data_IF_405308689217
#
_entry.id   IF_405308689217
#
_cell.length_a   1.000
_cell.length_b   1.000
_cell.length_c   1.000
_cell.angle_alpha   90.00
_cell.angle_beta   90.00
_cell.angle_gamma   90.00
#
_symmetry.space_group_name_H-M   'P 1'
#
loop_
_entity.id
_entity.type
_entity.pdbx_description
1 polymer ?
2 non-polymer ?
3 non-polymer ?
4 non-polymer ?
5 water ?
#
# COMPACT_ATOMS: atom_id res chain seq x y z
N UNK A 7 -5.08 -28.61 -16.50
CA UNK A 7 -5.66 -27.55 -17.32
C UNK A 7 -5.85 -26.25 -16.51
N UNK A 8 -6.96 -25.58 -16.78
CA UNK A 8 -7.31 -24.35 -16.10
C UNK A 8 -8.80 -24.14 -16.28
N UNK A 9 -9.38 -23.35 -15.38
CA UNK A 9 -10.80 -23.02 -15.46
C UNK A 9 -11.06 -21.70 -16.19
N UNK A 10 -10.16 -20.73 -16.06
CA UNK A 10 -10.26 -19.46 -16.77
C UNK A 10 -8.90 -19.13 -17.36
N UNK A 11 -8.92 -18.41 -18.48
CA UNK A 11 -7.71 -17.89 -19.11
C UNK A 11 -7.91 -16.40 -19.32
N UNK A 12 -7.12 -15.57 -18.63
CA UNK A 12 -7.21 -14.12 -18.68
C UNK A 12 -5.97 -13.56 -19.38
N UNK A 13 -6.17 -12.85 -20.47
CA UNK A 13 -5.05 -12.18 -21.11
C UNK A 13 -4.87 -10.81 -20.46
N UNK A 14 -3.66 -10.54 -19.98
CA UNK A 14 -3.35 -9.32 -19.26
C UNK A 14 -2.27 -8.56 -20.01
N UNK A 15 -2.30 -7.24 -19.86
CA UNK A 15 -1.37 -6.36 -20.54
C UNK A 15 -0.74 -5.43 -19.51
N UNK A 16 0.56 -5.20 -19.64
CA UNK A 16 1.27 -4.19 -18.86
C UNK A 16 1.64 -3.06 -19.80
N UNK A 17 1.13 -1.86 -19.54
CA UNK A 17 1.46 -0.70 -20.36
C UNK A 17 2.01 0.40 -19.46
N UNK A 18 2.73 1.32 -20.06
CA UNK A 18 3.38 2.39 -19.32
C UNK A 18 4.65 2.80 -20.02
N UNK A 19 5.13 3.99 -19.66
CA UNK A 19 6.34 4.55 -20.28
C UNK A 19 7.53 3.61 -20.11
N UNK A 20 8.50 3.73 -21.02
CA UNK A 20 9.72 2.95 -20.86
C UNK A 20 10.40 3.32 -19.54
N UNK A 21 10.88 2.30 -18.83
CA UNK A 21 11.68 2.50 -17.64
C UNK A 21 10.90 2.48 -16.34
N UNK A 22 9.58 2.38 -16.38
CA UNK A 22 8.81 2.43 -15.14
C UNK A 22 8.86 1.11 -14.37
N UNK A 23 9.30 0.02 -14.98
CA UNK A 23 9.43 -1.25 -14.30
C UNK A 23 8.44 -2.32 -14.69
N UNK A 24 7.82 -2.20 -15.88
CA UNK A 24 6.87 -3.22 -16.31
C UNK A 24 7.50 -4.60 -16.32
N UNK A 25 8.69 -4.72 -16.93
CA UNK A 25 9.30 -6.04 -17.02
C UNK A 25 9.73 -6.58 -15.66
N UNK A 26 10.17 -5.69 -14.76
CA UNK A 26 10.60 -6.15 -13.44
C UNK A 26 9.43 -6.55 -12.57
N UNK A 27 8.29 -5.86 -12.70
CA UNK A 27 7.08 -6.30 -12.00
C UNK A 27 6.70 -7.71 -12.45
N UNK A 28 6.74 -7.95 -13.76
CA UNK A 28 6.34 -9.26 -14.27
C UNK A 28 7.36 -10.34 -13.89
N UNK A 29 8.65 -9.99 -13.90
CA UNK A 29 9.69 -10.95 -13.50
C UNK A 29 9.54 -11.33 -12.03
N UNK A 30 9.21 -10.35 -11.17
CA UNK A 30 8.97 -10.67 -9.78
C UNK A 30 7.76 -11.61 -9.66
N UNK A 31 6.68 -11.29 -10.37
CA UNK A 31 5.46 -12.08 -10.25
C UNK A 31 5.67 -13.49 -10.81
N UNK A 32 6.38 -13.63 -11.92
CA UNK A 32 6.50 -14.95 -12.53
C UNK A 32 7.67 -15.76 -11.99
N UNK A 33 8.79 -15.12 -11.66
CA UNK A 33 9.99 -15.84 -11.25
C UNK A 33 10.45 -15.53 -9.83
N UNK A 34 9.81 -14.60 -9.13
CA UNK A 34 10.20 -14.19 -7.76
C UNK A 34 11.68 -13.81 -7.69
N UNK A 35 12.10 -12.94 -8.60
CA UNK A 35 13.47 -12.46 -8.62
C UNK A 35 13.46 -11.02 -9.10
N UNK A 36 14.58 -10.35 -8.91
CA UNK A 36 14.75 -8.98 -9.39
C UNK A 36 16.16 -8.80 -9.89
N UNK A 37 16.29 -8.21 -11.08
CA UNK A 37 17.58 -7.80 -11.63
C UNK A 37 17.60 -6.29 -11.79
N UNK A 38 18.69 -5.66 -11.38
CA UNK A 38 18.78 -4.21 -11.43
C UNK A 38 19.22 -3.67 -12.80
N UNK A 39 19.80 -4.50 -13.66
CA UNK A 39 20.30 -4.01 -14.93
C UNK A 39 19.14 -3.76 -15.89
N UNK A 40 19.01 -2.53 -16.37
CA UNK A 40 17.94 -2.15 -17.30
C UNK A 40 18.20 -2.78 -18.66
N UNK A 41 17.33 -3.70 -19.07
CA UNK A 41 17.32 -4.26 -20.41
C UNK A 41 15.96 -3.94 -21.00
N UNK A 42 15.89 -2.89 -21.80
CA UNK A 42 14.60 -2.43 -22.33
C UNK A 42 13.98 -3.50 -23.22
N UNK A 43 12.66 -3.63 -23.13
CA UNK A 43 11.91 -4.60 -23.91
C UNK A 43 11.81 -4.15 -25.36
N UNK A 44 12.18 -5.04 -26.28
CA UNK A 44 12.18 -4.72 -27.71
C UNK A 44 11.00 -5.45 -28.34
N UNK A 45 10.03 -4.69 -28.83
CA UNK A 45 8.85 -5.27 -29.44
C UNK A 45 7.79 -5.61 -28.41
N UNK A 46 7.98 -6.72 -27.71
CA UNK A 46 7.04 -7.20 -26.70
C UNK A 46 7.63 -8.46 -26.08
N UNK A 47 7.13 -8.84 -24.90
CA UNK A 47 7.49 -10.09 -24.24
C UNK A 47 6.24 -10.56 -23.48
N UNK A 48 6.33 -11.76 -22.89
CA UNK A 48 5.21 -12.29 -22.13
C UNK A 48 5.70 -13.30 -21.09
N UNK A 49 4.86 -13.51 -20.07
CA UNK A 49 5.04 -14.60 -19.10
C UNK A 49 3.68 -15.20 -18.80
N UNK A 50 3.71 -16.44 -18.30
CA UNK A 50 2.50 -17.21 -18.02
C UNK A 50 2.57 -17.68 -16.57
N UNK A 51 1.57 -17.36 -15.77
CA UNK A 51 1.45 -17.91 -14.42
C UNK A 51 0.00 -18.24 -14.13
N UNK A 52 -0.22 -19.42 -13.54
CA UNK A 52 -1.56 -19.86 -13.20
C UNK A 52 -1.76 -19.70 -11.69
N UNK A 53 -2.82 -18.98 -11.30
CA UNK A 53 -3.14 -18.80 -9.89
C UNK A 53 -4.48 -19.46 -9.59
N UNK A 54 -4.85 -19.48 -8.31
CA UNK A 54 -6.15 -20.01 -7.89
C UNK A 54 -6.96 -18.92 -7.19
N UNK A 55 -8.24 -18.82 -7.55
CA UNK A 55 -9.18 -17.89 -6.96
C UNK A 55 -10.50 -18.62 -6.73
N UNK A 56 -10.98 -18.59 -5.48
CA UNK A 56 -12.24 -19.25 -5.09
C UNK A 56 -12.27 -20.71 -5.53
N UNK A 57 -11.14 -21.38 -5.40
CA UNK A 57 -11.08 -22.77 -5.80
C UNK A 57 -11.08 -23.02 -7.30
N UNK A 58 -10.90 -21.97 -8.09
CA UNK A 58 -10.83 -22.06 -9.54
C UNK A 58 -9.41 -21.75 -10.00
N UNK A 59 -8.98 -22.42 -11.07
CA UNK A 59 -7.64 -22.27 -11.61
C UNK A 59 -7.67 -21.23 -12.72
N UNK A 60 -6.92 -20.14 -12.55
CA UNK A 60 -6.92 -18.99 -13.44
C UNK A 60 -5.55 -18.92 -14.11
N UNK A 61 -5.49 -19.24 -15.41
CA UNK A 61 -4.24 -19.04 -16.15
C UNK A 61 -4.13 -17.58 -16.57
N UNK A 62 -3.03 -16.94 -16.18
CA UNK A 62 -2.76 -15.54 -16.52
C UNK A 62 -1.71 -15.51 -17.62
N UNK A 63 -2.13 -15.04 -18.79
CA UNK A 63 -1.26 -14.86 -19.94
C UNK A 63 -0.95 -13.37 -20.01
N UNK A 64 0.26 -12.99 -19.59
CA UNK A 64 0.59 -11.60 -19.28
C UNK A 64 1.54 -11.06 -20.33
N UNK A 65 1.08 -10.08 -21.10
CA UNK A 65 1.86 -9.48 -22.16
C UNK A 65 2.54 -8.21 -21.66
N UNK A 66 3.86 -8.16 -21.83
CA UNK A 66 4.73 -7.12 -21.26
C UNK A 66 5.11 -6.23 -22.44
N UNK A 67 4.43 -5.09 -22.57
CA UNK A 67 4.64 -4.27 -23.75
C UNK A 67 5.95 -3.47 -23.65
N UNK A 68 6.47 -3.11 -24.82
CA UNK A 68 7.64 -2.25 -24.91
C UNK A 68 7.18 -0.79 -24.85
N UNK A 69 7.60 -0.09 -23.79
CA UNK A 69 7.12 1.26 -23.57
C UNK A 69 7.71 2.29 -24.51
N UNK A 70 8.81 1.97 -25.18
CA UNK A 70 9.42 2.91 -26.11
C UNK A 70 8.47 3.26 -27.26
N UNK A 71 8.50 4.52 -27.67
CA UNK A 71 7.50 5.03 -28.61
C UNK A 71 7.55 4.30 -29.95
N UNK A 72 8.73 3.83 -30.37
CA UNK A 72 8.84 3.24 -31.71
C UNK A 72 8.17 1.88 -31.80
N UNK A 73 7.64 1.35 -30.70
CA UNK A 73 6.99 0.04 -30.71
C UNK A 73 5.47 0.16 -30.57
N UNK A 74 4.92 1.35 -30.77
CA UNK A 74 3.49 1.55 -30.53
C UNK A 74 2.63 0.69 -31.45
N UNK A 75 3.07 0.44 -32.69
CA UNK A 75 2.25 -0.39 -33.59
C UNK A 75 2.05 -1.78 -33.01
N UNK A 76 3.07 -2.31 -32.31
CA UNK A 76 2.94 -3.64 -31.73
C UNK A 76 2.08 -3.60 -30.47
N UNK A 77 2.32 -2.62 -29.61
CA UNK A 77 1.48 -2.46 -28.42
C UNK A 77 0.01 -2.38 -28.77
N UNK A 78 -0.31 -1.57 -29.79
CA UNK A 78 -1.70 -1.36 -30.15
C UNK A 78 -2.38 -2.65 -30.58
N UNK A 79 -1.68 -3.47 -31.36
CA UNK A 79 -2.25 -4.75 -31.83
C UNK A 79 -2.61 -5.69 -30.68
N UNK A 80 -1.99 -5.53 -29.52
CA UNK A 80 -2.23 -6.39 -28.37
C UNK A 80 -3.35 -5.89 -27.45
N UNK A 81 -3.98 -4.75 -27.77
CA UNK A 81 -5.06 -4.24 -26.94
C UNK A 81 -6.33 -5.08 -27.06
N UNK A 82 -6.64 -5.58 -28.26
CA UNK A 82 -7.99 -6.05 -28.54
C UNK A 82 -8.38 -7.26 -27.68
N UNK A 83 -7.49 -8.25 -27.58
CA UNK A 83 -7.83 -9.42 -26.81
C UNK A 83 -7.69 -9.29 -25.30
N UNK A 84 -7.20 -8.15 -24.83
CA UNK A 84 -6.87 -8.00 -23.42
C UNK A 84 -8.14 -7.95 -22.56
N UNK A 85 -8.07 -8.60 -21.40
CA UNK A 85 -9.14 -8.57 -20.41
C UNK A 85 -8.83 -7.69 -19.22
N UNK A 86 -7.56 -7.51 -18.89
CA UNK A 86 -7.16 -6.57 -17.86
C UNK A 86 -5.84 -5.93 -18.23
N UNK A 87 -5.67 -4.68 -17.80
CA UNK A 87 -4.51 -3.87 -18.15
C UNK A 87 -3.96 -3.20 -16.90
N UNK A 88 -2.68 -3.44 -16.61
CA UNK A 88 -1.95 -2.66 -15.61
C UNK A 88 -1.37 -1.43 -16.28
N UNK A 89 -1.71 -0.25 -15.75
CA UNK A 89 -1.10 1.01 -16.18
C UNK A 89 -0.03 1.37 -15.16
N UNK A 90 1.24 1.29 -15.56
CA UNK A 90 2.35 1.38 -14.63
C UNK A 90 3.04 2.73 -14.80
N UNK A 91 3.30 3.41 -13.69
CA UNK A 91 4.19 4.57 -13.68
C UNK A 91 5.25 4.36 -12.61
N UNK A 92 6.22 5.26 -12.59
CA UNK A 92 7.37 5.22 -11.71
C UNK A 92 7.25 6.37 -10.73
N UNK A 93 7.12 6.06 -9.43
CA UNK A 93 6.91 7.13 -8.45
C UNK A 93 8.06 8.12 -8.41
N UNK A 94 9.21 7.77 -8.97
CA UNK A 94 10.34 8.69 -9.02
C UNK A 94 10.35 9.54 -10.30
N UNK A 95 9.33 9.41 -11.16
CA UNK A 95 9.35 10.07 -12.46
C UNK A 95 7.99 10.69 -12.74
N UNK A 96 7.87 12.01 -12.54
CA UNK A 96 6.58 12.67 -12.70
C UNK A 96 6.01 12.49 -14.10
N UNK A 97 6.87 12.54 -15.12
CA UNK A 97 6.38 12.46 -16.51
C UNK A 97 5.68 11.13 -16.75
N UNK A 98 6.18 10.05 -16.16
CA UNK A 98 5.53 8.76 -16.36
C UNK A 98 4.15 8.74 -15.71
N UNK A 99 3.97 9.54 -14.65
CA UNK A 99 2.67 9.67 -14.01
C UNK A 99 1.74 10.55 -14.84
N UNK A 100 2.24 11.70 -15.28
CA UNK A 100 1.46 12.52 -16.22
C UNK A 100 0.92 11.68 -17.37
N UNK A 101 1.74 10.77 -17.89
CA UNK A 101 1.37 10.06 -19.11
C UNK A 101 0.35 8.96 -18.87
N UNK A 102 0.06 8.62 -17.61
CA UNK A 102 -1.02 7.68 -17.34
C UNK A 102 -2.31 8.14 -18.01
N UNK A 103 -2.56 9.45 -18.01
CA UNK A 103 -3.76 9.98 -18.63
C UNK A 103 -3.79 9.68 -20.11
N UNK A 104 -2.64 9.74 -20.76
CA UNK A 104 -2.56 9.45 -22.18
C UNK A 104 -2.64 7.95 -22.47
N UNK A 105 -2.04 7.11 -21.61
CA UNK A 105 -2.24 5.67 -21.74
C UNK A 105 -3.72 5.30 -21.60
N UNK A 106 -4.45 5.98 -20.73
CA UNK A 106 -5.89 5.71 -20.59
C UNK A 106 -6.62 6.01 -21.89
N UNK A 107 -6.30 7.15 -22.53
CA UNK A 107 -6.91 7.46 -23.82
C UNK A 107 -6.60 6.38 -24.84
N UNK A 108 -5.35 5.90 -24.86
CA UNK A 108 -4.95 4.84 -25.78
C UNK A 108 -5.76 3.57 -25.56
N UNK A 109 -5.86 3.14 -24.30
CA UNK A 109 -6.66 1.96 -23.97
C UNK A 109 -8.08 2.12 -24.51
N UNK A 110 -8.70 3.26 -24.19
CA UNK A 110 -10.12 3.39 -24.46
C UNK A 110 -10.40 3.61 -25.95
N UNK A 111 -9.40 4.01 -26.72
CA UNK A 111 -9.59 4.09 -28.17
C UNK A 111 -9.39 2.75 -28.88
N UNK A 112 -8.85 1.72 -28.21
CA UNK A 112 -8.46 0.50 -28.91
C UNK A 112 -8.93 -0.79 -28.23
N UNK A 113 -8.77 -0.88 -26.92
CA UNK A 113 -9.14 -2.08 -26.20
C UNK A 113 -10.66 -2.23 -26.15
N UNK A 114 -11.10 -3.42 -25.77
CA UNK A 114 -12.53 -3.61 -25.50
C UNK A 114 -12.97 -2.61 -24.46
N UNK A 115 -14.16 -2.02 -24.67
CA UNK A 115 -14.66 -0.99 -23.78
C UNK A 115 -14.91 -1.50 -22.36
N UNK A 116 -14.90 -2.81 -22.17
CA UNK A 116 -15.15 -3.43 -20.87
C UNK A 116 -13.86 -3.85 -20.16
N UNK A 117 -12.69 -3.49 -20.69
CA UNK A 117 -11.45 -4.03 -20.15
C UNK A 117 -11.23 -3.52 -18.73
N UNK A 118 -10.73 -4.39 -17.86
CA UNK A 118 -10.44 -3.99 -16.48
C UNK A 118 -9.12 -3.24 -16.44
N UNK A 119 -9.08 -2.15 -15.66
CA UNK A 119 -7.94 -1.25 -15.63
C UNK A 119 -7.49 -1.07 -14.19
N UNK A 120 -6.18 -1.06 -13.96
CA UNK A 120 -5.62 -0.82 -12.63
C UNK A 120 -4.33 -0.04 -12.78
N UNK A 121 -4.10 0.93 -11.88
CA UNK A 121 -2.91 1.77 -11.91
C UNK A 121 -1.92 1.28 -10.87
N UNK A 122 -0.67 1.10 -11.27
CA UNK A 122 0.42 0.71 -10.37
C UNK A 122 1.44 1.83 -10.32
N UNK A 123 1.71 2.32 -9.11
CA UNK A 123 2.81 3.25 -8.91
C UNK A 123 4.04 2.49 -8.45
N UNK A 124 4.95 2.18 -9.36
CA UNK A 124 6.04 1.26 -9.08
C UNK A 124 7.27 1.99 -8.52
N UNK A 125 8.20 1.18 -7.96
CA UNK A 125 9.45 1.63 -7.36
C UNK A 125 9.20 2.36 -6.03
N UNK A 126 8.19 1.89 -5.27
CA UNK A 126 7.88 2.55 -4.01
C UNK A 126 8.90 2.23 -2.92
N UNK A 127 9.92 1.41 -3.21
CA UNK A 127 11.05 1.22 -2.32
C UNK A 127 12.06 2.36 -2.39
N UNK A 128 11.95 3.26 -3.37
CA UNK A 128 12.91 4.35 -3.55
C UNK A 128 12.32 5.63 -2.97
N UNK A 129 12.01 5.65 -1.67
CA UNK A 129 11.37 6.82 -1.09
C UNK A 129 12.25 8.07 -1.20
N UNK A 130 13.57 7.89 -1.23
CA UNK A 130 14.50 9.02 -1.30
C UNK A 130 14.45 9.77 -2.63
N UNK A 131 13.86 9.18 -3.68
CA UNK A 131 13.79 9.86 -4.97
C UNK A 131 12.35 10.03 -5.43
N UNK A 132 11.39 9.86 -4.52
CA UNK A 132 9.99 9.99 -4.85
C UNK A 132 9.69 11.37 -5.42
N UNK A 133 8.92 11.40 -6.51
CA UNK A 133 8.37 12.63 -7.06
C UNK A 133 6.85 12.67 -6.98
N UNK A 134 6.18 11.53 -7.16
CA UNK A 134 4.73 11.44 -7.18
C UNK A 134 4.27 11.00 -5.80
N UNK A 135 3.57 11.88 -5.09
CA UNK A 135 3.07 11.50 -3.78
C UNK A 135 2.01 10.42 -3.89
N UNK A 136 1.89 9.60 -2.84
CA UNK A 136 0.87 8.57 -2.84
C UNK A 136 -0.51 9.19 -2.92
N UNK A 137 -0.69 10.35 -2.27
CA UNK A 137 -1.98 11.05 -2.32
C UNK A 137 -2.39 11.38 -3.74
N UNK A 138 -1.43 11.83 -4.56
CA UNK A 138 -1.75 12.21 -5.94
C UNK A 138 -2.04 10.98 -6.80
N UNK A 139 -1.35 9.87 -6.55
CA UNK A 139 -1.68 8.64 -7.24
C UNK A 139 -3.08 8.16 -6.91
N UNK A 140 -3.42 8.18 -5.62
CA UNK A 140 -4.77 7.80 -5.20
C UNK A 140 -5.82 8.72 -5.83
N UNK A 141 -5.53 10.02 -5.92
CA UNK A 141 -6.53 10.95 -6.43
C UNK A 141 -6.77 10.73 -7.93
N UNK A 142 -5.71 10.51 -8.70
CA UNK A 142 -5.87 10.22 -10.12
C UNK A 142 -6.71 8.96 -10.32
N UNK A 143 -6.40 7.90 -9.57
CA UNK A 143 -7.18 6.66 -9.72
C UNK A 143 -8.62 6.88 -9.28
N UNK A 144 -8.84 7.68 -8.26
CA UNK A 144 -10.20 8.03 -7.85
C UNK A 144 -10.93 8.78 -8.96
N UNK A 145 -10.23 9.73 -9.61
CA UNK A 145 -10.85 10.51 -10.69
C UNK A 145 -11.36 9.60 -11.80
N UNK A 146 -10.62 8.53 -12.09
CA UNK A 146 -11.01 7.61 -13.14
C UNK A 146 -11.85 6.44 -12.66
N UNK A 147 -12.06 6.30 -11.35
CA UNK A 147 -12.79 5.16 -10.83
C UNK A 147 -12.05 3.84 -11.00
N UNK A 148 -10.73 3.89 -10.90
CA UNK A 148 -9.82 2.77 -11.14
C UNK A 148 -9.16 2.41 -9.81
N UNK A 149 -8.86 1.13 -9.62
CA UNK A 149 -8.07 0.76 -8.45
C UNK A 149 -6.61 1.17 -8.60
N UNK A 150 -5.94 1.35 -7.47
CA UNK A 150 -4.59 1.88 -7.42
C UNK A 150 -3.78 1.22 -6.32
N UNK A 151 -2.53 0.91 -6.63
CA UNK A 151 -1.57 0.38 -5.68
C UNK A 151 -0.18 0.93 -5.96
N UNK A 152 0.59 1.17 -4.91
CA UNK A 152 2.02 1.35 -5.09
C UNK A 152 2.72 0.01 -4.96
N UNK A 153 3.61 -0.26 -5.90
CA UNK A 153 4.28 -1.55 -5.96
C UNK A 153 5.78 -1.33 -5.88
N UNK A 154 6.48 -2.41 -5.55
CA UNK A 154 7.92 -2.47 -5.74
C UNK A 154 8.26 -3.87 -6.26
N UNK A 155 8.80 -3.95 -7.48
CA UNK A 155 9.35 -5.21 -7.96
C UNK A 155 10.58 -5.61 -7.18
N UNK A 156 11.39 -4.62 -6.74
CA UNK A 156 12.64 -4.93 -6.07
C UNK A 156 12.40 -5.54 -4.69
N UNK A 157 11.53 -4.92 -3.89
CA UNK A 157 11.24 -5.39 -2.55
C UNK A 157 10.06 -6.34 -2.50
N UNK A 158 9.43 -6.64 -3.64
CA UNK A 158 8.26 -7.51 -3.74
C UNK A 158 7.11 -7.00 -2.86
N UNK A 159 6.71 -5.76 -3.13
CA UNK A 159 5.61 -5.11 -2.43
C UNK A 159 4.45 -5.00 -3.39
N UNK A 160 3.32 -5.59 -3.03
CA UNK A 160 2.04 -5.47 -3.73
C UNK A 160 2.06 -6.06 -5.13
N UNK A 161 3.12 -6.78 -5.50
CA UNK A 161 3.14 -7.38 -6.83
C UNK A 161 2.13 -8.52 -6.91
N UNK A 162 2.22 -9.47 -5.97
CA UNK A 162 1.21 -10.51 -5.88
C UNK A 162 -0.17 -9.90 -5.78
N UNK A 163 -0.34 -8.93 -4.88
CA UNK A 163 -1.67 -8.38 -4.62
C UNK A 163 -2.25 -7.68 -5.85
N UNK A 164 -1.40 -7.04 -6.65
CA UNK A 164 -1.91 -6.35 -7.83
C UNK A 164 -2.54 -7.34 -8.79
N UNK A 165 -1.80 -8.40 -9.13
CA UNK A 165 -2.27 -9.38 -10.10
C UNK A 165 -3.45 -10.18 -9.56
N UNK A 166 -3.41 -10.58 -8.28
CA UNK A 166 -4.54 -11.32 -7.73
C UNK A 166 -5.79 -10.45 -7.70
N UNK A 167 -5.65 -9.16 -7.35
CA UNK A 167 -6.80 -8.27 -7.30
C UNK A 167 -7.38 -8.04 -8.69
N UNK A 168 -6.53 -7.74 -9.67
CA UNK A 168 -7.00 -7.57 -11.05
C UNK A 168 -7.70 -8.82 -11.56
N UNK A 169 -7.13 -10.00 -11.29
CA UNK A 169 -7.77 -11.25 -11.70
C UNK A 169 -9.11 -11.44 -11.01
N UNK A 170 -9.18 -11.10 -9.73
CA UNK A 170 -10.43 -11.24 -9.00
C UNK A 170 -11.50 -10.34 -9.58
N UNK A 171 -11.13 -9.11 -9.97
CA UNK A 171 -12.11 -8.18 -10.51
C UNK A 171 -12.55 -8.60 -11.90
N UNK A 172 -11.64 -9.17 -12.69
CA UNK A 172 -12.04 -9.72 -13.99
C UNK A 172 -12.98 -10.91 -13.80
N UNK A 173 -12.65 -11.80 -12.86
CA UNK A 173 -13.50 -12.96 -12.61
C UNK A 173 -14.86 -12.54 -12.09
N UNK A 174 -14.89 -11.52 -11.22
CA UNK A 174 -16.16 -11.05 -10.68
C UNK A 174 -17.06 -10.49 -11.78
N UNK A 175 -16.46 -9.74 -12.72
CA UNK A 175 -17.23 -9.23 -13.86
C UNK A 175 -17.71 -10.37 -14.75
N UNK A 176 -16.87 -11.40 -14.95
CA UNK A 176 -17.29 -12.54 -15.76
C UNK A 176 -18.39 -13.32 -15.06
N UNK A 177 -18.23 -13.59 -13.76
CA UNK A 177 -19.21 -14.35 -12.99
C UNK A 177 -20.52 -13.59 -12.80
N UNK A 178 -20.58 -12.33 -13.19
CA UNK A 178 -21.82 -11.57 -13.16
C UNK A 178 -22.33 -11.33 -14.57
N UNK B 7 7.27 27.95 16.82
CA UNK B 7 5.84 27.75 17.01
C UNK B 7 5.33 26.53 16.27
N UNK B 8 4.04 26.27 16.46
CA UNK B 8 3.31 25.25 15.72
C UNK B 8 1.85 25.68 15.68
N UNK B 9 1.13 25.15 14.69
CA UNK B 9 -0.27 25.52 14.49
C UNK B 9 -1.25 24.54 15.14
N UNK B 10 -0.86 23.28 15.24
CA UNK B 10 -1.67 22.23 15.84
C UNK B 10 -0.75 21.33 16.64
N UNK B 11 -1.30 20.72 17.69
CA UNK B 11 -0.61 19.70 18.46
C UNK B 11 -1.50 18.48 18.49
N UNK B 12 -1.07 17.40 17.84
CA UNK B 12 -1.84 16.16 17.80
C UNK B 12 -1.19 15.10 18.67
N UNK B 13 -1.98 14.47 19.51
CA UNK B 13 -1.51 13.40 20.36
C UNK B 13 -1.86 12.07 19.70
N UNK B 14 -0.84 11.29 19.36
CA UNK B 14 -1.00 10.03 18.67
C UNK B 14 -0.55 8.89 19.57
N UNK B 15 -1.28 7.78 19.50
CA UNK B 15 -1.00 6.63 20.34
C UNK B 15 -0.80 5.42 19.44
N UNK B 16 0.29 4.68 19.64
CA UNK B 16 0.55 3.42 18.94
C UNK B 16 0.22 2.26 19.88
N UNK B 17 -0.73 1.41 19.50
CA UNK B 17 -1.06 0.22 20.30
C UNK B 17 -0.92 -1.02 19.43
N UNK B 18 -0.81 -2.16 20.10
CA UNK B 18 -0.70 -3.45 19.43
C UNK B 18 0.16 -4.40 20.23
N UNK B 19 0.07 -5.68 19.88
CA UNK B 19 0.77 -6.73 20.62
C UNK B 19 2.27 -6.46 20.65
N UNK B 20 2.92 -6.96 21.70
CA UNK B 20 4.37 -6.90 21.76
C UNK B 20 4.97 -7.61 20.57
N UNK B 21 5.96 -6.98 19.95
CA UNK B 21 6.70 -7.55 18.85
C UNK B 21 6.20 -7.19 17.46
N UNK B 22 5.09 -6.45 17.33
CA UNK B 22 4.55 -6.22 15.99
C UNK B 22 5.32 -5.13 15.24
N UNK B 23 6.09 -4.30 15.95
CA UNK B 23 6.93 -3.30 15.33
C UNK B 23 6.53 -1.87 15.61
N UNK B 24 5.79 -1.61 16.69
CA UNK B 24 5.38 -0.25 16.99
C UNK B 24 6.57 0.67 17.13
N UNK B 25 7.58 0.25 17.89
CA UNK B 25 8.74 1.10 18.10
C UNK B 25 9.55 1.27 16.81
N UNK B 26 9.74 0.19 16.06
CA UNK B 26 10.45 0.31 14.79
C UNK B 26 9.71 1.19 13.80
N UNK B 27 8.38 1.11 13.76
CA UNK B 27 7.64 2.00 12.87
C UNK B 27 7.88 3.46 13.26
N UNK B 28 7.80 3.75 14.56
CA UNK B 28 8.01 5.11 15.02
C UNK B 28 9.45 5.56 14.80
N UNK B 29 10.41 4.65 14.98
CA UNK B 29 11.82 5.02 14.78
C UNK B 29 12.09 5.31 13.33
N UNK B 30 11.52 4.53 12.41
CA UNK B 30 11.63 4.87 10.99
C UNK B 30 11.02 6.24 10.70
N UNK B 31 9.86 6.52 11.29
CA UNK B 31 9.23 7.82 11.06
C UNK B 31 10.09 8.95 11.60
N UNK B 32 10.55 8.81 12.84
CA UNK B 32 11.17 9.94 13.55
C UNK B 32 12.66 10.09 13.26
N UNK B 33 13.36 9.01 12.89
CA UNK B 33 14.80 9.09 12.70
C UNK B 33 15.29 8.44 11.41
N UNK B 34 14.38 7.97 10.56
CA UNK B 34 14.71 7.40 9.24
C UNK B 34 15.81 6.35 9.33
N UNK B 35 15.64 5.43 10.28
CA UNK B 35 16.55 4.31 10.37
C UNK B 35 15.75 3.10 10.84
N UNK B 36 16.42 1.95 10.83
CA UNK B 36 15.84 0.70 11.29
C UNK B 36 16.91 -0.12 11.97
N UNK B 37 16.51 -0.86 12.99
CA UNK B 37 17.41 -1.74 13.71
C UNK B 37 16.70 -3.07 13.94
N UNK B 38 17.39 -4.17 13.68
CA UNK B 38 16.80 -5.49 13.82
C UNK B 38 16.75 -5.98 15.26
N UNK B 39 17.50 -5.36 16.17
CA UNK B 39 17.53 -5.79 17.57
C UNK B 39 16.21 -5.46 18.25
N UNK B 40 15.62 -6.45 18.89
CA UNK B 40 14.36 -6.29 19.61
C UNK B 40 14.65 -5.80 21.03
N UNK B 41 14.35 -4.53 21.30
CA UNK B 41 14.36 -3.99 22.65
C UNK B 41 12.90 -3.67 23.00
N UNK B 42 12.24 -4.57 23.71
CA UNK B 42 10.86 -4.34 24.09
C UNK B 42 10.74 -3.09 24.93
N UNK B 43 9.66 -2.34 24.71
CA UNK B 43 9.45 -1.06 25.38
C UNK B 43 9.03 -1.27 26.83
N UNK B 44 9.61 -0.48 27.73
CA UNK B 44 9.31 -0.56 29.17
C UNK B 44 8.29 0.52 29.49
N UNK B 45 7.05 0.11 29.73
CA UNK B 45 6.05 1.07 30.16
C UNK B 45 5.46 1.86 29.01
N UNK B 46 6.23 2.82 28.49
CA UNK B 46 5.81 3.66 27.37
C UNK B 46 7.03 4.44 26.88
N UNK B 47 7.05 4.76 25.59
CA UNK B 47 8.12 5.55 24.98
C UNK B 47 7.48 6.75 24.27
N UNK B 48 8.29 7.78 23.98
CA UNK B 48 7.76 9.02 23.43
C UNK B 48 8.65 9.52 22.29
N UNK B 49 8.01 10.16 21.31
CA UNK B 49 8.71 10.93 20.28
C UNK B 49 7.89 12.16 19.94
N UNK B 50 8.57 13.25 19.59
CA UNK B 50 7.91 14.46 19.09
C UNK B 50 8.50 14.80 17.74
N UNK B 51 7.64 15.01 16.74
CA UNK B 51 8.07 15.41 15.42
C UNK B 51 7.04 16.36 14.83
N UNK B 52 7.52 17.40 14.17
CA UNK B 52 6.64 18.37 13.52
C UNK B 52 6.57 18.03 12.03
N UNK B 53 5.36 18.04 11.48
CA UNK B 53 5.17 17.87 10.04
C UNK B 53 4.37 19.05 9.50
N UNK B 54 4.18 19.09 8.18
CA UNK B 54 3.41 20.14 7.55
C UNK B 54 2.27 19.57 6.72
N UNK B 55 1.09 20.17 6.85
CA UNK B 55 -0.09 19.84 6.07
C UNK B 55 -0.84 21.11 5.75
N UNK B 56 -1.23 21.28 4.47
CA UNK B 56 -2.06 22.42 4.06
C UNK B 56 -1.43 23.76 4.42
N UNK B 57 -0.10 23.83 4.45
CA UNK B 57 0.55 25.07 4.82
C UNK B 57 0.57 25.34 6.31
N UNK B 58 0.33 24.33 7.14
CA UNK B 58 0.32 24.49 8.58
C UNK B 58 1.31 23.53 9.21
N UNK B 59 1.88 23.94 10.35
CA UNK B 59 2.84 23.12 11.07
C UNK B 59 2.14 22.31 12.16
N UNK B 60 2.32 21.00 12.12
CA UNK B 60 1.62 20.05 12.99
C UNK B 60 2.65 19.40 13.89
N UNK B 61 2.58 19.69 15.18
CA UNK B 61 3.46 19.06 16.15
C UNK B 61 2.80 17.76 16.58
N UNK B 62 3.48 16.64 16.34
CA UNK B 62 2.95 15.32 16.70
C UNK B 62 3.66 14.85 17.96
N UNK B 63 2.88 14.60 18.99
CA UNK B 63 3.36 14.02 20.24
C UNK B 63 2.91 12.58 20.20
N UNK B 64 3.85 11.64 20.09
CA UNK B 64 3.56 10.25 19.77
C UNK B 64 3.87 9.42 21.00
N UNK B 65 2.89 8.62 21.41
CA UNK B 65 2.97 7.78 22.61
C UNK B 65 3.07 6.34 22.10
N UNK B 66 4.22 5.73 22.33
CA UNK B 66 4.53 4.40 21.82
C UNK B 66 4.35 3.44 22.99
N UNK B 67 3.21 2.72 23.02
CA UNK B 67 2.89 1.92 24.19
C UNK B 67 3.66 0.61 24.21
N UNK B 68 3.86 0.08 25.40
CA UNK B 68 4.45 -1.24 25.60
C UNK B 68 3.33 -2.28 25.50
N UNK B 69 3.49 -3.25 24.61
CA UNK B 69 2.47 -4.26 24.40
C UNK B 69 2.39 -5.33 25.48
N UNK B 70 3.46 -5.51 26.25
CA UNK B 70 3.46 -6.59 27.24
C UNK B 70 2.40 -6.36 28.31
N UNK B 71 1.77 -7.47 28.72
CA UNK B 71 0.59 -7.43 29.57
C UNK B 71 0.80 -6.59 30.83
N UNK B 72 2.00 -6.68 31.44
CA UNK B 72 2.23 -5.99 32.71
C UNK B 72 2.15 -4.48 32.60
N UNK B 73 2.15 -3.93 31.37
CA UNK B 73 2.15 -2.49 31.17
C UNK B 73 0.80 -1.97 30.73
N UNK B 74 -0.23 -2.81 30.72
CA UNK B 74 -1.52 -2.44 30.14
C UNK B 74 -2.15 -1.25 30.87
N UNK B 75 -1.95 -1.11 32.19
CA UNK B 75 -2.56 0.00 32.90
C UNK B 75 -2.09 1.34 32.34
N UNK B 76 -0.85 1.38 31.86
CA UNK B 76 -0.30 2.61 31.28
C UNK B 76 -1.00 2.91 29.97
N UNK B 77 -1.14 1.91 29.11
CA UNK B 77 -1.83 2.12 27.85
C UNK B 77 -3.26 2.59 28.08
N UNK B 78 -3.95 1.97 29.04
CA UNK B 78 -5.31 2.39 29.36
C UNK B 78 -5.35 3.87 29.73
N UNK B 79 -4.41 4.32 30.56
CA UNK B 79 -4.38 5.72 30.96
C UNK B 79 -4.09 6.63 29.78
N UNK B 80 -3.21 6.21 28.88
CA UNK B 80 -2.83 7.10 27.79
C UNK B 80 -3.85 7.15 26.66
N UNK B 81 -4.97 6.41 26.76
CA UNK B 81 -6.05 6.61 25.81
C UNK B 81 -6.70 7.98 25.94
N UNK B 82 -6.78 8.53 27.16
CA UNK B 82 -7.73 9.61 27.42
C UNK B 82 -7.50 10.82 26.52
N UNK B 83 -6.25 11.26 26.38
CA UNK B 83 -5.99 12.41 25.55
C UNK B 83 -5.65 12.13 24.10
N UNK B 84 -5.65 10.87 23.69
CA UNK B 84 -5.26 10.49 22.34
C UNK B 84 -6.23 11.07 21.32
N UNK B 85 -5.67 11.65 20.26
CA UNK B 85 -6.47 12.19 19.17
C UNK B 85 -6.44 11.29 17.94
N UNK B 86 -5.41 10.48 17.79
CA UNK B 86 -5.37 9.47 16.74
C UNK B 86 -4.65 8.25 17.29
N UNK B 87 -5.07 7.07 16.81
CA UNK B 87 -4.50 5.81 17.29
C UNK B 87 -4.14 4.94 16.10
N UNK B 88 -2.89 4.48 16.08
CA UNK B 88 -2.44 3.42 15.17
C UNK B 88 -2.61 2.08 15.85
N UNK B 89 -3.38 1.18 15.25
CA UNK B 89 -3.49 -0.20 15.68
C UNK B 89 -2.58 -1.05 14.80
N UNK B 90 -1.52 -1.61 15.39
CA UNK B 90 -0.46 -2.27 14.64
C UNK B 90 -0.52 -3.77 14.88
N UNK B 91 -0.48 -4.55 13.80
CA UNK B 91 -0.24 -5.98 13.88
C UNK B 91 0.93 -6.33 12.96
N UNK B 92 1.31 -7.61 13.01
CA UNK B 92 2.46 -8.16 12.28
C UNK B 92 1.91 -9.14 11.25
N UNK B 93 2.14 -8.87 9.96
CA UNK B 93 1.56 -9.73 8.94
C UNK B 93 2.10 -11.16 8.99
N UNK B 94 3.20 -11.40 9.69
CA UNK B 94 3.73 -12.76 9.88
C UNK B 94 3.22 -13.45 11.14
N UNK B 95 2.26 -12.84 11.86
CA UNK B 95 1.81 -13.39 13.14
C UNK B 95 0.30 -13.25 13.24
N UNK B 96 -0.42 -14.34 12.97
CA UNK B 96 -1.88 -14.28 12.95
C UNK B 96 -2.46 -13.83 14.29
N UNK B 97 -1.87 -14.29 15.41
CA UNK B 97 -2.39 -13.91 16.72
C UNK B 97 -2.43 -12.41 16.90
N UNK B 98 -1.41 -11.71 16.42
CA UNK B 98 -1.39 -10.26 16.58
C UNK B 98 -2.51 -9.61 15.77
N UNK B 99 -2.88 -10.23 14.64
CA UNK B 99 -4.01 -9.75 13.85
C UNK B 99 -5.34 -10.07 14.51
N UNK B 100 -5.50 -11.31 15.00
CA UNK B 100 -6.69 -11.65 15.76
C UNK B 100 -6.93 -10.63 16.87
N UNK B 101 -5.85 -10.19 17.52
CA UNK B 101 -5.98 -9.34 18.68
C UNK B 101 -6.33 -7.89 18.33
N UNK B 102 -6.27 -7.49 17.06
CA UNK B 102 -6.71 -6.14 16.69
C UNK B 102 -8.16 -5.92 17.14
N UNK B 103 -8.99 -6.96 17.04
CA UNK B 103 -10.37 -6.83 17.49
C UNK B 103 -10.45 -6.49 18.97
N UNK B 104 -9.49 -6.97 19.76
CA UNK B 104 -9.50 -6.68 21.19
C UNK B 104 -8.92 -5.30 21.48
N UNK B 105 -7.88 -4.91 20.75
CA UNK B 105 -7.42 -3.54 20.86
C UNK B 105 -8.54 -2.56 20.53
N UNK B 106 -9.36 -2.91 19.53
CA UNK B 106 -10.48 -2.04 19.18
C UNK B 106 -11.47 -1.93 20.34
N UNK B 107 -11.75 -3.05 21.00
CA UNK B 107 -12.63 -3.02 22.18
C UNK B 107 -12.06 -2.08 23.24
N UNK B 108 -10.76 -2.14 23.48
CA UNK B 108 -10.14 -1.24 24.45
C UNK B 108 -10.30 0.22 24.02
N UNK B 109 -10.09 0.52 22.74
CA UNK B 109 -10.29 1.90 22.26
C UNK B 109 -11.71 2.34 22.53
N UNK B 110 -12.69 1.49 22.19
CA UNK B 110 -14.08 1.84 22.39
C UNK B 110 -14.40 2.10 23.85
N UNK B 111 -13.75 1.37 24.76
CA UNK B 111 -14.05 1.54 26.17
C UNK B 111 -13.37 2.75 26.79
N UNK B 112 -12.14 3.09 26.36
CA UNK B 112 -11.33 4.04 27.11
C UNK B 112 -10.98 5.33 26.38
N UNK B 113 -11.01 5.36 25.06
CA UNK B 113 -10.61 6.56 24.35
C UNK B 113 -11.82 7.45 24.10
N UNK B 114 -11.55 8.69 23.68
CA UNK B 114 -12.62 9.57 23.24
C UNK B 114 -13.43 8.89 22.15
N UNK B 115 -14.75 9.14 22.13
CA UNK B 115 -15.61 8.53 21.13
C UNK B 115 -15.25 8.97 19.73
N UNK B 116 -14.64 10.14 19.55
CA UNK B 116 -14.34 10.65 18.21
C UNK B 116 -12.88 10.47 17.81
N UNK B 117 -12.15 9.56 18.45
CA UNK B 117 -10.73 9.40 18.15
C UNK B 117 -10.54 8.85 16.74
N UNK B 118 -9.54 9.37 16.03
CA UNK B 118 -9.21 8.85 14.71
C UNK B 118 -8.38 7.57 14.85
N UNK B 119 -8.61 6.60 13.95
CA UNK B 119 -7.97 5.29 14.07
C UNK B 119 -7.41 4.88 12.71
N UNK B 120 -6.35 4.08 12.74
CA UNK B 120 -5.79 3.48 11.53
C UNK B 120 -5.17 2.15 11.90
N UNK B 121 -5.35 1.15 11.03
CA UNK B 121 -4.76 -0.17 11.22
C UNK B 121 -3.56 -0.30 10.30
N UNK B 122 -2.43 -0.72 10.86
CA UNK B 122 -1.18 -0.93 10.13
C UNK B 122 -0.84 -2.41 10.18
N UNK B 123 -0.77 -3.04 9.00
CA UNK B 123 -0.20 -4.37 8.90
C UNK B 123 1.30 -4.27 8.64
N UNK B 124 2.09 -4.43 9.69
CA UNK B 124 3.51 -4.14 9.62
C UNK B 124 4.31 -5.38 9.24
N UNK B 125 5.56 -5.12 8.85
CA UNK B 125 6.52 -6.14 8.41
C UNK B 125 6.16 -6.69 7.04
N UNK B 126 5.57 -5.86 6.18
CA UNK B 126 5.14 -6.33 4.87
C UNK B 126 6.31 -6.58 3.93
N UNK B 127 7.55 -6.32 4.38
CA UNK B 127 8.72 -6.76 3.64
C UNK B 127 8.98 -8.26 3.76
N UNK B 128 8.37 -8.93 4.75
CA UNK B 128 8.70 -10.34 5.00
C UNK B 128 7.71 -11.24 4.28
N UNK B 129 7.76 -11.22 2.95
CA UNK B 129 6.83 -11.99 2.13
C UNK B 129 6.86 -13.47 2.45
N UNK B 130 8.05 -14.02 2.67
CA UNK B 130 8.20 -15.47 2.82
C UNK B 130 7.64 -15.99 4.14
N UNK B 131 7.27 -15.12 5.08
CA UNK B 131 6.71 -15.55 6.34
C UNK B 131 5.31 -14.99 6.57
N UNK B 132 4.69 -14.40 5.55
CA UNK B 132 3.35 -13.86 5.68
C UNK B 132 2.37 -14.92 6.15
N UNK B 133 1.56 -14.55 7.14
CA UNK B 133 0.40 -15.34 7.57
C UNK B 133 -0.92 -14.65 7.32
N UNK B 134 -0.97 -13.33 7.43
CA UNK B 134 -2.19 -12.56 7.27
C UNK B 134 -2.21 -12.01 5.85
N UNK B 135 -3.18 -12.47 5.05
CA UNK B 135 -3.32 -11.94 3.69
C UNK B 135 -3.71 -10.46 3.73
N UNK B 136 -3.26 -9.72 2.71
CA UNK B 136 -3.66 -8.32 2.63
C UNK B 136 -5.17 -8.20 2.51
N UNK B 137 -5.79 -9.14 1.79
CA UNK B 137 -7.24 -9.15 1.63
C UNK B 137 -7.94 -9.22 2.98
N UNK B 138 -7.44 -10.07 3.87
CA UNK B 138 -8.08 -10.21 5.18
C UNK B 138 -7.83 -8.98 6.05
N UNK B 139 -6.66 -8.36 5.91
CA UNK B 139 -6.44 -7.10 6.60
C UNK B 139 -7.40 -6.03 6.14
N UNK B 140 -7.56 -5.89 4.81
CA UNK B 140 -8.51 -4.91 4.27
C UNK B 140 -9.93 -5.18 4.75
N UNK B 141 -10.30 -6.45 4.83
CA UNK B 141 -11.69 -6.79 5.15
C UNK B 141 -12.00 -6.48 6.60
N UNK B 142 -11.06 -6.73 7.50
CA UNK B 142 -11.27 -6.38 8.89
C UNK B 142 -11.42 -4.88 9.05
N UNK B 143 -10.52 -4.11 8.42
CA UNK B 143 -10.62 -2.66 8.48
C UNK B 143 -11.95 -2.18 7.93
N UNK B 144 -12.40 -2.78 6.82
CA UNK B 144 -13.71 -2.44 6.26
C UNK B 144 -14.83 -2.73 7.25
N UNK B 145 -14.76 -3.87 7.93
CA UNK B 145 -15.80 -4.23 8.91
C UNK B 145 -15.96 -3.15 9.97
N UNK B 146 -14.85 -2.51 10.35
CA UNK B 146 -14.89 -1.53 11.43
C UNK B 146 -14.94 -0.09 10.94
N UNK B 147 -14.96 0.13 9.63
CA UNK B 147 -14.93 1.48 9.10
C UNK B 147 -13.65 2.23 9.39
N UNK B 148 -12.50 1.53 9.39
CA UNK B 148 -11.21 2.11 9.74
C UNK B 148 -10.29 2.05 8.53
N UNK B 149 -9.46 3.08 8.35
CA UNK B 149 -8.47 3.04 7.29
C UNK B 149 -7.38 2.02 7.61
N UNK B 150 -6.77 1.48 6.54
CA UNK B 150 -5.84 0.37 6.62
C UNK B 150 -4.72 0.56 5.62
N UNK B 151 -3.50 0.18 6.02
CA UNK B 151 -2.44 0.00 5.04
C UNK B 151 -1.40 -0.98 5.59
N UNK B 152 -0.65 -1.59 4.68
CA UNK B 152 0.48 -2.39 5.11
C UNK B 152 1.75 -1.54 5.11
N UNK B 153 2.59 -1.76 6.12
CA UNK B 153 3.78 -0.95 6.34
C UNK B 153 4.99 -1.84 6.50
N UNK B 154 6.17 -1.25 6.29
CA UNK B 154 7.42 -1.90 6.67
C UNK B 154 8.33 -0.84 7.23
N UNK B 155 8.67 -0.97 8.52
CA UNK B 155 9.72 -0.13 9.09
C UNK B 155 11.08 -0.45 8.47
N UNK B 156 11.30 -1.70 8.08
CA UNK B 156 12.62 -2.10 7.61
C UNK B 156 12.89 -1.56 6.21
N UNK B 157 11.92 -1.67 5.33
CA UNK B 157 12.10 -1.19 3.96
C UNK B 157 11.49 0.18 3.74
N UNK B 158 10.93 0.80 4.79
CA UNK B 158 10.36 2.15 4.75
C UNK B 158 9.22 2.25 3.73
N UNK B 159 8.20 1.42 3.96
CA UNK B 159 7.02 1.36 3.12
C UNK B 159 5.84 1.87 3.93
N UNK B 160 5.17 2.91 3.43
CA UNK B 160 3.96 3.49 3.98
C UNK B 160 4.11 4.07 5.38
N UNK B 161 5.34 4.23 5.89
CA UNK B 161 5.51 4.76 7.23
C UNK B 161 5.14 6.24 7.27
N UNK B 162 5.74 7.05 6.39
CA UNK B 162 5.35 8.45 6.28
C UNK B 162 3.86 8.57 5.97
N UNK B 163 3.39 7.79 4.98
CA UNK B 163 2.00 7.96 4.55
C UNK B 163 1.03 7.64 5.67
N UNK B 164 1.38 6.66 6.52
CA UNK B 164 0.53 6.34 7.66
C UNK B 164 0.37 7.54 8.58
N UNK B 165 1.50 8.11 9.04
CA UNK B 165 1.42 9.22 9.98
C UNK B 165 0.79 10.46 9.34
N UNK B 166 1.16 10.76 8.10
CA UNK B 166 0.55 11.91 7.43
C UNK B 166 -0.95 11.70 7.23
N UNK B 167 -1.39 10.49 6.86
CA UNK B 167 -2.81 10.23 6.65
C UNK B 167 -3.60 10.35 7.95
N UNK B 168 -3.09 9.77 9.04
CA UNK B 168 -3.75 9.92 10.33
C UNK B 168 -3.85 11.38 10.73
N UNK B 169 -2.77 12.14 10.52
CA UNK B 169 -2.77 13.54 10.93
C UNK B 169 -3.74 14.35 10.07
N UNK B 170 -3.81 14.04 8.75
CA UNK B 170 -4.74 14.75 7.90
C UNK B 170 -6.18 14.55 8.37
N UNK B 171 -6.51 13.33 8.79
CA UNK B 171 -7.88 13.05 9.25
C UNK B 171 -8.21 13.79 10.53
N UNK B 172 -7.25 13.88 11.47
CA UNK B 172 -7.45 14.68 12.67
C UNK B 172 -7.63 16.16 12.31
N UNK B 173 -6.79 16.64 11.40
CA UNK B 173 -6.83 18.06 11.04
C UNK B 173 -8.15 18.41 10.38
N UNK B 174 -8.65 17.53 9.50
CA UNK B 174 -9.89 17.80 8.81
C UNK B 174 -11.03 18.02 9.80
N UNK B 175 -11.07 17.23 10.87
CA UNK B 175 -12.11 17.42 11.87
C UNK B 175 -11.85 18.65 12.73
N UNK B 176 -10.58 18.92 13.07
CA UNK B 176 -10.29 20.09 13.88
C UNK B 176 -10.50 21.39 13.13
N UNK B 177 -10.44 21.37 11.80
CA UNK B 177 -10.67 22.57 11.00
C UNK B 177 -12.15 22.87 10.81
N UNK B 178 -13.05 22.01 11.26
CA UNK B 178 -14.48 22.30 11.17
C UNK B 178 -14.79 23.61 11.88
N UNK B 179 -15.72 24.37 11.33
CA UNK B 179 -16.17 25.62 11.92
C UNK B 179 -17.67 25.56 12.16
N UNK B 180 -18.10 26.09 13.31
CA UNK B 180 -19.53 26.20 13.59
C UNK B 180 -20.22 27.11 12.57
N UNK B 181 -19.61 28.26 12.25
CA UNK B 181 -20.20 29.22 11.32
C UNK B 181 -19.54 29.23 9.94
#
# INVERSE_FOLDING_TARGET
>A
GSHMAKTYDYLFKLLLIGDSGVGKTCVLFRFSEDAFNSTFISTIGIDFKIRTIELDGKRIKLQIWDTAGLERFREITTAYYRGAMGIMLVYDITNEKSFDNIRNWIRNIEEHASADVEKMILGNKCDVNDKRQVSKERGEKLALDYGIKFMETSAKANINVENAFFTLARDIKAKMDKKLEGNS
>B
GSHMAKTYDYLFKLLLIGDSGVGKTCVLFRFSEDAFNSTFISTIGIDFKIRTIELDGKRIKLQIWDTAGLERFREITTAYYRGAMGIMLVYDITNEKSFDNIRNWIRNIEEHASADVEKMILGNKCDVNDKRQVSKERGEKLALDYGIKFMETSAKANINVENAFFTLARDIKAKMDKKLEGNS
#
